data_IF_507272662281
#
_entry.id   IF_507272662281
#
_cell.length_a   1.000
_cell.length_b   1.000
_cell.length_c   1.000
_cell.angle_alpha   90.00
_cell.angle_beta   90.00
_cell.angle_gamma   90.00
#
_symmetry.space_group_name_H-M   'P 1'
#
loop_
_entity.id
_entity.type
_entity.pdbx_description
1 polymer ?
#
# COMPACT_ATOMS: atom_id res chain seq x y z
N UNK A 1 -23.39 -21.17 27.98
CA UNK A 1 -21.77 -20.93 27.95
C UNK A 1 -20.98 -21.29 26.87
N UNK A 2 -20.53 -22.23 25.85
CA UNK A 2 -19.86 -22.04 24.77
C UNK A 2 -20.45 -21.53 23.36
N UNK A 3 -21.26 -20.96 23.30
CA UNK A 3 -22.30 -20.22 21.86
C UNK A 3 -21.74 -18.92 21.95
N UNK A 4 -21.63 -18.30 23.20
CA UNK A 4 -21.03 -17.10 23.61
C UNK A 4 -19.43 -17.07 23.03
N UNK A 5 -18.82 -18.11 23.68
CA UNK A 5 -17.76 -18.00 23.50
C UNK A 5 -16.56 -18.25 21.97
N UNK A 6 -17.99 -18.86 21.22
CA UNK A 6 -17.60 -19.16 19.79
C UNK A 6 -17.81 -17.86 19.29
N UNK A 7 -18.99 -17.05 19.45
CA UNK A 7 -19.27 -16.17 18.91
C UNK A 7 -17.94 -14.97 18.86
N UNK A 8 -16.94 -14.79 20.29
CA UNK A 8 -16.08 -13.96 20.80
C UNK A 8 -14.68 -14.66 19.75
N UNK A 9 -14.77 -15.94 19.72
CA UNK A 9 -13.98 -15.90 18.96
C UNK A 9 -13.94 -16.09 17.04
N UNK A 10 -15.07 -16.11 16.92
CA UNK A 10 -15.45 -14.91 15.28
C UNK A 10 -15.33 -14.21 15.39
N UNK A 11 -15.33 -13.37 16.40
CA UNK A 11 -15.14 -11.43 16.18
C UNK A 11 -13.57 -11.39 16.10
N UNK A 12 -12.64 -12.08 16.92
CA UNK A 12 -11.25 -11.56 16.99
C UNK A 12 -11.15 -12.29 15.77
N UNK A 13 -11.30 -13.35 14.90
CA UNK A 13 -10.92 -14.25 13.72
C UNK A 13 -10.73 -13.26 12.69
N UNK A 14 -12.20 -12.35 12.39
CA UNK A 14 -12.42 -11.34 11.37
C UNK A 14 -11.78 -9.90 11.73
N UNK A 15 -11.11 -9.73 12.82
CA UNK A 15 -9.94 -8.32 13.09
C UNK A 15 -9.13 -8.78 12.77
N UNK A 16 -8.58 -9.78 12.65
CA UNK A 16 -7.08 -10.30 12.23
C UNK A 16 -6.54 -10.30 10.66
N UNK A 17 -7.82 -10.79 9.78
CA UNK A 17 -7.82 -10.47 8.41
C UNK A 17 -7.85 -9.47 7.55
N UNK A 18 -8.17 -8.42 8.10
CA UNK A 18 -8.03 -7.04 8.03
C UNK A 18 -6.79 -6.02 7.64
N UNK A 19 -5.77 -7.08 7.10
CA UNK A 19 -4.16 -6.09 6.90
C UNK A 19 -4.32 -6.31 5.62
N UNK A 20 -5.12 -5.59 4.66
CA UNK A 20 -4.74 -5.34 3.18
C UNK A 20 -4.19 -3.66 3.28
N UNK A 21 -2.92 -3.73 2.26
CA UNK A 21 -2.41 -2.16 2.47
C UNK A 21 -3.21 -1.39 1.45
N UNK A 22 -3.44 0.08 2.43
CA UNK A 22 -4.31 1.20 2.08
C UNK A 22 -3.87 2.11 0.84
N UNK A 23 -4.54 2.12 -0.11
CA UNK A 23 -4.12 3.01 -1.12
C UNK A 23 -4.30 4.14 -0.56
N UNK A 24 -3.61 5.41 -1.47
CA UNK A 24 -3.56 6.37 -1.35
C UNK A 24 -4.47 7.23 -2.48
N UNK A 25 -5.31 8.72 -2.05
CA UNK A 25 -5.55 8.91 -2.97
C UNK A 25 -4.94 9.01 -4.18
N UNK A 26 -5.60 9.51 -5.21
CA UNK A 26 -4.96 9.72 -7.21
C UNK A 26 -4.20 11.04 -6.76
N UNK A 27 -3.06 11.40 -7.05
CA UNK A 27 -2.47 12.28 -7.42
C UNK A 27 -2.18 12.17 -9.03
N UNK A 28 -2.22 13.73 -9.23
CA UNK A 28 -1.60 14.28 -10.48
C UNK A 28 -0.24 14.24 -10.53
N UNK A 29 0.13 14.26 -12.02
CA UNK A 29 1.68 14.36 -12.19
C UNK A 29 1.98 15.23 -13.61
N UNK A 30 2.77 15.60 -14.27
CA UNK A 30 3.02 16.33 -15.38
C UNK A 30 2.92 15.17 -16.65
N UNK A 31 3.26 13.36 -16.24
CA UNK A 31 2.85 12.79 -17.22
C UNK A 31 1.60 12.13 -16.99
N UNK A 32 0.91 12.12 -16.04
CA UNK A 32 -0.49 11.72 -15.91
C UNK A 32 -0.49 10.89 -14.44
N UNK A 33 -1.77 10.23 -13.69
CA UNK A 33 -1.98 9.99 -12.83
C UNK A 33 -1.59 8.98 -12.12
N UNK A 34 -0.89 8.83 -10.60
CA UNK A 34 -0.60 8.20 -9.90
C UNK A 34 -1.03 7.50 -8.72
N UNK A 35 -0.82 6.15 -8.02
CA UNK A 35 -1.32 5.97 -6.71
C UNK A 35 -0.46 5.48 -6.16
N UNK A 36 -0.20 5.99 -4.54
CA UNK A 36 0.53 4.70 -4.00
C UNK A 36 -0.22 4.22 -2.58
N UNK A 37 0.90 3.71 -1.41
CA UNK A 37 -0.02 3.02 -0.54
C UNK A 37 0.40 3.85 0.32
N UNK A 38 -0.63 3.95 1.07
CA UNK A 38 -0.33 4.91 2.92
C UNK A 38 0.06 4.19 4.01
N UNK A 39 1.01 3.95 4.25
CA UNK A 39 2.15 2.89 5.06
C UNK A 39 2.07 3.44 6.97
N UNK A 40 2.62 2.87 7.16
CA UNK A 40 3.49 3.24 8.50
C UNK A 40 4.74 2.82 8.69
N UNK A 41 5.61 3.69 9.55
CA UNK A 41 7.06 3.38 9.98
C UNK A 41 6.89 2.16 11.05
N UNK A 42 7.74 1.42 11.22
CA UNK A 42 7.88 0.57 12.08
C UNK A 42 8.21 0.92 13.64
N UNK A 43 9.04 2.11 13.69
CA UNK A 43 9.08 2.54 14.88
C UNK A 43 7.92 4.07 14.66
N UNK A 44 7.46 3.88 15.85
CA UNK A 44 6.49 5.11 16.40
C UNK A 44 4.90 4.68 15.36
N UNK A 45 5.00 3.98 14.38
CA UNK A 45 3.50 3.86 13.46
C UNK A 45 3.60 5.26 13.10
N UNK A 46 4.59 5.96 12.34
CA UNK A 46 4.29 7.15 11.86
C UNK A 46 3.42 7.29 10.49
N UNK A 47 2.73 7.71 10.14
CA UNK A 47 2.31 7.45 8.80
C UNK A 47 2.90 8.20 7.65
N UNK A 48 2.70 7.49 6.43
CA UNK A 48 3.30 8.44 5.48
C UNK A 48 2.69 7.66 4.33
N UNK A 49 3.16 8.34 2.84
CA UNK A 49 2.67 8.10 1.31
C UNK A 49 3.52 7.56 0.92
N UNK A 50 3.59 6.20 -0.04
CA UNK A 50 4.69 5.32 -0.57
C UNK A 50 4.33 5.55 -2.14
N UNK A 51 5.00 6.24 -3.03
CA UNK A 51 4.91 6.01 -4.46
C UNK A 51 5.86 5.43 -4.93
N UNK A 52 5.84 4.67 -5.51
CA UNK A 52 7.41 3.45 -5.91
C UNK A 52 6.84 3.50 -7.25
N UNK A 53 7.96 3.14 -8.17
CA UNK A 53 8.56 2.91 -9.32
C UNK A 53 7.39 3.89 -10.40
N UNK A 54 7.25 5.17 -9.72
CA UNK A 54 6.90 6.43 -10.77
C UNK A 54 7.89 6.31 -12.08
N UNK A 55 7.29 5.89 -13.87
CA UNK A 55 8.22 6.09 -14.85
C UNK A 55 8.99 7.97 -14.56
N UNK A 56 10.18 8.33 -14.71
CA UNK A 56 11.10 9.55 -14.83
C UNK A 56 11.50 9.54 -15.82
N UNK A 57 11.31 8.60 -16.80
CA UNK A 57 12.66 8.51 -17.73
C UNK A 57 12.17 7.36 -18.89
N UNK A 58 12.07 7.36 -20.20
CA UNK A 58 12.37 6.09 -20.88
C UNK A 58 13.23 4.88 -20.61
N UNK A 59 12.66 3.83 -20.64
CA UNK A 59 13.53 2.47 -20.37
C UNK A 59 14.93 2.84 -20.86
N UNK A 60 16.18 2.57 -20.48
CA UNK A 60 17.17 3.05 -21.06
C UNK A 60 17.99 1.59 -21.83
N UNK A 61 16.96 0.73 -22.53
CA UNK A 61 17.04 -0.27 -23.23
C UNK A 61 17.57 -0.10 -24.89
N UNK A 62 18.27 -0.90 -25.37
CA UNK A 62 18.16 -1.01 -26.63
C UNK A 62 19.28 0.06 -27.00
N UNK A 63 19.02 0.75 -28.15
CA UNK A 63 19.83 1.96 -28.65
C UNK A 63 19.88 3.04 -27.35
N UNK A 64 19.36 3.29 -26.58
CA UNK A 64 18.94 4.68 -25.34
C UNK A 64 20.16 4.34 -24.38
N UNK A 65 20.62 2.46 -24.57
CA UNK A 65 21.71 1.90 -23.58
C UNK A 65 22.77 2.98 -23.56
N UNK A 66 23.74 3.40 -22.68
CA UNK A 66 24.53 4.22 -22.45
C UNK A 66 24.27 5.69 -23.61
N UNK A 67 23.02 5.99 -23.33
CA UNK A 67 22.87 7.76 -23.74
C UNK A 67 22.46 8.22 -22.38
#
# INVERSE_FOLDING_TARGET
MHKISLIFALIAITRTIAGGEQLTSIVPTDKGFVRGLALRTVQNSIPYSAFKGIPYAKPPLGRLRFK
#
